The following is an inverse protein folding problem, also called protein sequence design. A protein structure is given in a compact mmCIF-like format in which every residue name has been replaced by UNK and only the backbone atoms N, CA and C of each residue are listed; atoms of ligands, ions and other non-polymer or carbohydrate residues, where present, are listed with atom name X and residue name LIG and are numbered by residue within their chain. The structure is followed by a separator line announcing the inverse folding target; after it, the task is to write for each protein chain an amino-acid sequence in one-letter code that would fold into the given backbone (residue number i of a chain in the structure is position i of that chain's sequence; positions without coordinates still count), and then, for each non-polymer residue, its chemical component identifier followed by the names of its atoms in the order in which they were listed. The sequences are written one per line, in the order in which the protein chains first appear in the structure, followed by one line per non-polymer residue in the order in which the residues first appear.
data_IF_166610444909
#
_entry.id   IF_166610444909
#
_cell.length_a   1.000
_cell.length_b   1.000
_cell.length_c   1.000
_cell.angle_alpha   90.00
_cell.angle_beta   90.00
_cell.angle_gamma   90.00
#
_symmetry.space_group_name_H-M   'P 1'
#
loop_
_entity.id
_entity.type
_entity.pdbx_description
1 polymer ?
#
# COMPACT_ATOMS: atom_id res chain seq x y z
N UNK A 1 0.11 -16.05 18.07
CA UNK A 1 -0.07 -14.53 16.85
C UNK A 1 -1.31 -14.05 17.90
N UNK A 2 -0.60 -12.91 18.35
CA UNK A 2 -1.39 -11.86 19.53
C UNK A 2 -1.39 -10.39 18.53
N UNK A 3 -1.40 -10.41 17.94
CA UNK A 3 -1.62 -9.33 16.95
C UNK A 3 -1.63 -9.62 15.12
N UNK A 4 -3.08 -9.11 14.92
CA UNK A 4 -3.51 -9.00 13.40
C UNK A 4 -3.02 -7.78 13.33
N UNK A 5 -2.65 -7.84 11.58
CA UNK A 5 -1.68 -6.45 10.24
C UNK A 5 -3.01 -6.42 9.73
N UNK A 6 -3.20 -5.20 9.15
CA UNK A 6 -4.16 -5.25 8.16
C UNK A 6 -3.34 -3.85 7.75
N UNK A 7 -3.24 -3.93 6.28
CA UNK A 7 -3.00 -2.76 5.86
C UNK A 7 -4.00 -2.25 4.66
N UNK A 8 -4.22 -1.26 4.50
CA UNK A 8 -5.25 -0.69 3.52
C UNK A 8 -4.61 0.23 2.66
N UNK A 9 -4.65 0.30 1.40
CA UNK A 9 -4.57 1.59 0.35
C UNK A 9 -4.74 2.50 0.60
N UNK A 10 -4.59 3.78 0.29
CA UNK A 10 -5.03 5.23 0.08
C UNK A 10 -4.29 5.54 -0.85
N UNK A 11 -4.29 5.72 -1.94
CA UNK A 11 -3.14 6.44 -3.47
C UNK A 11 -4.22 7.67 -3.38
N UNK A 12 -3.15 9.09 -2.99
CA UNK A 12 -3.05 10.27 -3.19
C UNK A 12 -2.86 10.84 -4.59
N UNK A 13 -2.41 9.79 -5.51
CA UNK A 13 -2.07 10.19 -7.05
C UNK A 13 -1.77 9.22 -7.79
N UNK A 14 -1.76 9.56 -8.94
CA UNK A 14 -1.65 7.69 -10.33
C UNK A 14 -0.59 7.34 -10.16
N UNK A 15 0.97 7.71 -9.37
CA UNK A 15 2.03 6.91 -9.18
C UNK A 15 1.86 5.62 -7.78
N UNK A 16 0.60 6.21 -6.79
CA UNK A 16 0.64 5.63 -5.71
C UNK A 16 -0.57 4.31 -6.22
N UNK A 17 -1.43 5.10 -6.97
CA UNK A 17 -2.35 4.07 -7.95
C UNK A 17 -1.80 2.63 -8.47
N UNK A 18 -1.07 2.99 -9.14
CA UNK A 18 -0.03 2.28 -9.84
C UNK A 18 0.98 1.55 -8.66
N UNK A 19 1.17 2.03 -8.14
CA UNK A 19 2.59 1.36 -7.31
C UNK A 19 0.83 -0.25 -6.48
N UNK A 20 -0.06 0.82 -6.31
CA UNK A 20 -1.38 -0.63 -5.81
C UNK A 20 -1.36 -1.89 -6.13
N UNK A 21 -1.84 -1.09 -7.60
CA UNK A 21 -2.05 -2.10 -8.38
C UNK A 21 -1.28 -3.32 -8.97
N UNK A 22 -0.16 -3.05 -8.68
CA UNK A 22 1.10 -4.03 -8.97
C UNK A 22 1.47 -4.95 -7.49
N UNK A 23 1.28 -4.16 -6.66
CA UNK A 23 1.40 -4.73 -5.14
C UNK A 23 0.28 -6.26 -5.26
N UNK A 24 -0.75 -5.55 -5.72
CA UNK A 24 -1.95 -6.77 -5.66
C UNK A 24 -2.26 -7.69 -7.16
N UNK A 25 -0.71 -7.77 -8.12
CA UNK A 25 -1.18 -8.59 -9.10
C UNK A 25 -0.63 -9.92 -8.66
N UNK A 26 -0.10 -10.07 -7.80
CA UNK A 26 0.03 -11.73 -7.17
C UNK A 26 -1.06 -12.11 -7.29
N UNK A 27 -1.21 -13.38 -6.90
CA UNK A 27 -2.92 -13.78 -6.48
C UNK A 27 -2.20 -15.13 -5.18
N UNK A 28 -1.67 -14.65 -4.39
CA UNK A 28 -1.06 -14.86 -2.79
C UNK A 28 -1.33 -14.04 -2.11
N UNK A 29 -2.10 -13.72 -1.38
CA UNK A 29 -1.85 -12.75 -0.29
C UNK A 29 0.22 -12.59 0.52
N UNK A 30 0.58 -13.40 0.77
CA UNK A 30 1.70 -13.22 1.29
C UNK A 30 2.69 -12.43 0.58
N UNK A 31 2.74 -12.89 -0.83
CA UNK A 31 3.41 -12.24 -2.11
C UNK A 31 3.03 -10.90 -2.17
N UNK A 32 1.87 -10.42 -2.09
CA UNK A 32 1.36 -9.20 -2.25
C UNK A 32 2.14 -8.24 -0.65
N UNK A 33 1.69 -8.77 0.35
CA UNK A 33 2.48 -8.21 1.66
C UNK A 33 3.95 -8.12 1.26
N UNK A 34 4.37 -8.77 0.75
CA UNK A 34 5.99 -8.94 0.59
C UNK A 34 6.45 -8.02 -0.36
N UNK A 35 5.64 -7.91 -1.65
CA UNK A 35 6.41 -7.02 -2.32
C UNK A 35 5.38 -5.23 -1.57
N UNK A 36 4.45 -5.17 -0.75
CA UNK A 36 3.84 -4.01 0.01
C UNK A 36 5.35 -3.60 0.33
N UNK A 37 6.15 -4.25 1.51
CA UNK A 37 7.18 -4.07 2.16
C UNK A 37 8.40 -3.30 1.07
N UNK A 38 8.62 -4.18 -0.13
CA UNK A 38 9.33 -3.62 -1.08
C UNK A 38 9.29 -2.32 -1.64
N UNK A 39 8.01 -2.08 -1.91
CA UNK A 39 7.31 -0.48 -2.66
C UNK A 39 7.76 -0.07 -2.07
N UNK A 40 7.87 -0.13 -0.10
CA UNK A 40 7.43 1.08 0.93
C UNK A 40 9.11 1.64 0.94
N UNK A 41 9.50 0.12 1.16
CA UNK A 41 11.14 0.11 1.80
C UNK A 41 12.14 1.53 0.37
N UNK A 42 11.66 0.90 -0.94
CA UNK A 42 12.03 1.56 -2.42
C UNK A 42 11.75 2.97 -2.42
N UNK A 43 10.88 3.17 -1.87
CA UNK A 43 10.23 4.48 -2.26
C UNK A 43 10.62 5.47 -2.77
N UNK A 44 11.65 5.82 -1.86
CA UNK A 44 12.81 7.22 -2.58
C UNK A 44 13.46 6.43 -3.81
N UNK A 45 13.01 5.56 -4.41
CA UNK A 45 13.93 5.51 -5.29
C UNK A 45 12.77 5.31 -6.98
N UNK A 46 11.65 4.79 -6.57
CA UNK A 46 10.82 4.68 -7.25
C UNK A 46 9.57 6.46 -7.57
N UNK A 47 9.77 6.83 -6.24
CA UNK A 47 8.84 7.93 -6.40
C UNK A 47 9.17 8.98 -6.62
N UNK A 48 10.05 9.58 -7.80
CA UNK A 48 10.97 10.20 -8.16
C UNK A 48 10.78 11.42 -9.66
N UNK A 49 10.64 12.69 -9.25
CA UNK A 49 10.44 13.16 -10.76
C UNK A 49 8.67 13.22 -10.91
N UNK A 50 8.23 13.87 -12.36
CA UNK A 50 6.79 13.86 -12.29
C UNK A 50 6.54 12.90 -13.65
N UNK A 51 7.71 12.33 -14.00
CA UNK A 51 7.36 11.24 -15.67
C UNK A 51 6.82 9.97 -15.16
N UNK A 52 5.32 9.92 -14.98
CA UNK A 52 4.42 8.38 -14.60
C UNK A 52 5.45 7.25 -15.36
N UNK A 53 6.30 7.73 -16.71
CA UNK A 53 6.26 6.03 -17.29
C UNK A 53 7.46 5.78 -17.01
N UNK A 54 8.70 6.88 -16.06
CA UNK A 54 9.95 5.86 -15.48
C UNK A 54 9.24 5.37 -14.38
N UNK A 55 8.41 6.26 -13.51
CA UNK A 55 7.95 5.80 -12.08
C UNK A 55 7.62 4.62 -12.70
N UNK A 56 6.41 4.19 -13.64
CA UNK A 56 6.21 2.69 -13.76
C UNK A 56 7.17 1.30 -14.13
N UNK A 57 7.95 2.22 -15.17
CA UNK A 57 9.06 1.24 -15.15
C UNK A 57 9.57 0.97 -13.53
N UNK A 58 10.05 2.14 -12.95
CA UNK A 58 10.73 1.46 -11.47
C UNK A 58 9.87 0.77 -10.88
N UNK A 59 8.84 1.15 -10.82
CA UNK A 59 7.59 -0.08 -9.64
C UNK A 59 7.59 -1.51 -10.14
N UNK A 60 7.70 -1.35 -11.96
CA UNK A 60 7.46 -3.03 -12.55
C UNK A 60 8.91 -3.29 -12.15
N UNK A 61 10.29 -2.83 -12.25
CA UNK A 61 11.12 -3.82 -11.85
C UNK A 61 11.54 -4.00 -10.40
N UNK A 62 10.61 -3.51 -9.42
CA UNK A 62 10.50 -3.73 -8.27
C UNK A 62 9.55 -5.31 -7.77
N UNK A 63 8.58 -5.33 -8.97
CA UNK A 63 7.77 -6.10 -8.84
C UNK A 63 8.14 -7.50 -9.57
N UNK A 64 8.89 -7.50 -10.70
CA UNK A 64 9.46 -8.60 -11.47
C UNK A 64 10.61 -9.41 -10.61
N UNK A 65 11.36 -8.07 -9.70
CA UNK A 65 11.94 -9.07 -8.67
C UNK A 65 11.34 -9.77 -7.79
N UNK A 66 10.45 -9.52 -7.31
CA UNK A 66 9.61 -10.67 -6.56
C UNK A 66 8.64 -11.61 -7.58
N UNK A 67 8.87 -11.45 -8.80
CA UNK A 67 8.37 -12.94 -9.47
C UNK A 67 7.57 -12.14 -10.23
N UNK A 68 6.64 -11.08 -10.44
CA UNK A 68 5.51 -11.27 -11.55
C UNK A 68 6.95 -10.96 -13.18
N UNK A 69 5.67 -11.60 -13.83
CA UNK A 69 5.91 -10.81 -15.28
C UNK A 69 5.64 -9.92 -15.38
N UNK A 70 6.54 -9.43 -16.78
CA UNK A 70 6.35 -8.07 -17.53
C UNK A 70 4.82 -7.91 -17.90
N UNK A 71 4.45 -9.21 -18.40
CA UNK A 71 2.96 -8.94 -19.02
C UNK A 71 1.60 -9.06 -17.95
N UNK A 72 1.83 -9.87 -17.32
CA UNK A 72 1.07 -9.55 -15.91
C UNK A 72 0.93 -8.29 -15.28
N UNK A 73 2.20 -7.50 -14.90
CA UNK A 73 2.38 -6.64 -14.53
C UNK A 73 1.35 -5.09 -15.54
N UNK A 74 1.88 -5.16 -17.13
CA UNK A 74 1.04 -4.36 -18.02
C UNK A 74 -0.46 -4.73 -17.62
N UNK A 75 -1.00 -5.91 -17.67
CA UNK A 75 -2.47 -6.18 -17.49
C UNK A 75 -3.09 -5.64 -16.67
N UNK A 76 -2.15 -6.09 -14.98
CA UNK A 76 -2.60 -5.05 -13.82
C UNK A 76 -2.92 -3.60 -13.86
N UNK A 77 -1.74 -3.02 -14.56
CA UNK A 77 -1.87 -1.72 -14.55
C UNK A 77 -3.49 -1.05 -15.66
N UNK A 78 -3.54 -1.87 -16.89
CA UNK A 78 -4.63 -1.85 -17.11
C UNK A 78 -5.92 -2.05 -16.50
N UNK A 79 -5.92 -2.95 -15.76
CA UNK A 79 -7.37 -3.57 -15.52
C UNK A 79 -7.99 -2.62 -14.53
N UNK A 80 -8.89 -2.10 -15.00
CA UNK A 80 -10.12 -0.87 -14.89
C UNK A 80 -11.26 -1.65 -13.42
N UNK A 81 -11.11 -2.68 -13.62
CA UNK A 81 -11.99 -2.85 -11.97
C UNK A 81 -11.20 -2.93 -10.85
N UNK A 82 -10.01 -3.61 -11.12
CA UNK A 82 -8.94 -3.56 -10.10
C UNK A 82 -8.82 -1.58 -9.74
N UNK A 83 -8.83 -0.65 -10.43
CA UNK A 83 -8.63 0.60 -10.62
C UNK A 83 -9.95 1.05 -9.04
N UNK A 84 -10.98 0.78 -10.17
CA UNK A 84 -12.37 1.04 -9.58
C UNK A 84 -12.34 0.90 -7.56
N UNK A 85 -12.29 -0.85 -7.82
CA UNK A 85 -12.28 -1.31 -6.46
C UNK A 85 -11.20 -0.57 -5.81
N UNK A 86 -9.81 -0.46 -5.61
CA UNK A 86 -9.00 0.18 -4.96
C UNK A 86 -9.53 1.82 -4.58
N UNK A 87 -10.23 2.82 -5.54
CA UNK A 87 -10.25 4.10 -5.57
C UNK A 87 -11.76 4.06 -4.64
N UNK A 88 -12.71 3.42 -5.35
CA UNK A 88 -13.87 2.91 -4.21
C UNK A 88 -13.44 2.51 -2.73
N UNK A 89 -12.53 1.58 -2.20
CA UNK A 89 -11.97 1.29 -1.38
C UNK A 89 -11.55 2.53 -0.34
N UNK A 90 -11.19 3.24 -0.81
CA UNK A 90 -10.16 5.13 -0.61
C UNK A 90 -11.19 5.50 -0.37
N UNK A 91 -12.15 5.72 -0.76
CA UNK A 91 -13.75 6.43 -0.83
C UNK A 91 -14.22 5.83 0.58
N UNK A 92 -14.68 4.71 0.79
CA UNK A 92 -15.39 3.98 1.97
C UNK A 92 -14.51 4.25 3.10
N UNK A 93 -13.15 4.11 3.10
CA UNK A 93 -12.38 4.44 4.03
C UNK A 93 -12.18 5.80 4.74
N UNK A 94 -12.54 7.14 3.74
CA UNK A 94 -12.72 7.60 3.83
C UNK A 94 -14.20 8.38 5.09
N UNK A 95 -15.06 7.81 4.24
CA UNK A 95 -16.24 8.37 4.95
C UNK A 95 -16.24 7.67 6.25
N UNK A 96 -15.91 6.25 6.47
CA UNK A 96 -15.97 5.70 7.62
C UNK A 96 -15.11 6.07 8.98
N UNK A 97 -14.13 6.36 7.99
CA UNK A 97 -13.19 6.50 9.05
C UNK A 97 -12.38 7.93 9.34
N UNK A 98 -12.94 8.76 8.34
CA UNK A 98 -12.65 10.48 8.27
C UNK A 98 -11.34 10.42 7.97
N UNK A 99 -10.61 9.31 7.18
CA UNK A 99 -9.15 10.01 7.08
C UNK A 99 -8.53 10.95 5.99
N UNK A 100 -8.12 11.97 6.87
CA UNK A 100 -7.70 13.21 6.07
C UNK A 100 -6.35 13.16 5.68
N UNK A 101 -5.69 12.41 5.77
CA UNK A 101 -4.18 12.41 5.94
C UNK A 101 -3.65 10.81 5.95
N UNK A 102 -2.07 10.67 5.26
CA UNK A 102 -1.98 9.53 5.09
C UNK A 102 0.11 9.38 5.79
N UNK A 103 0.34 8.30 6.95
CA UNK A 103 -0.70 7.35 6.99
C UNK A 103 -1.40 7.59 8.29
N UNK A 104 -2.53 7.03 8.71
CA UNK A 104 -4.11 6.60 9.27
C UNK A 104 -4.19 5.55 10.61
N UNK A 105 -3.50 5.09 11.55
CA UNK A 105 -3.14 3.87 12.38
C UNK A 105 -4.17 3.67 13.42
N UNK A 106 -5.38 2.76 13.38
CA UNK A 106 -6.14 2.07 13.87
C UNK A 106 -5.83 1.06 14.99
N UNK A 107 -5.82 0.90 16.39
CA UNK A 107 -5.90 0.08 17.09
C UNK A 107 -6.71 -0.42 17.81
N UNK A 108 -7.08 -1.53 17.21
CA UNK A 108 -8.43 -2.13 17.65
C UNK A 108 -9.57 -1.08 17.88
N UNK A 109 -9.48 -0.69 16.55
CA UNK A 109 -10.93 0.16 16.55
C UNK A 109 -10.68 1.78 16.62
N UNK A 110 -9.63 2.00 17.24
CA UNK A 110 -9.39 3.11 18.40
C UNK A 110 -8.52 4.19 17.30
N UNK A 111 -8.71 5.43 16.70
CA UNK A 111 -7.37 5.86 16.27
C UNK A 111 -5.93 6.38 17.17
N UNK A 112 -4.73 5.71 16.49
CA UNK A 112 -3.87 6.26 17.20
C UNK A 112 -3.34 8.00 16.90
N UNK A 113 -2.91 8.33 17.84
CA UNK A 113 -3.20 9.61 17.91
C UNK A 113 -1.47 9.91 18.45
N UNK A 114 -0.56 9.24 18.83
CA UNK A 114 0.75 9.57 19.00
C UNK A 114 1.74 9.52 17.96
N UNK A 115 3.18 9.53 17.66
CA UNK A 115 3.86 9.87 16.46
C UNK A 115 4.07 8.36 16.17
N UNK A 116 3.86 8.06 14.85
CA UNK A 116 4.64 7.26 14.33
C UNK A 116 5.68 6.49 14.48
N UNK A 117 6.08 6.19 15.75
CA UNK A 117 7.42 5.86 15.75
C UNK A 117 7.37 4.91 16.15
N UNK A 118 8.16 3.71 16.05
CA UNK A 118 8.42 2.23 16.33
C UNK A 118 8.13 1.71 17.75
N UNK A 119 8.61 2.24 18.56
CA UNK A 119 8.98 2.53 20.08
C UNK A 119 7.78 2.62 20.78
N UNK A 120 6.99 3.67 19.99
CA UNK A 120 5.74 4.23 20.86
C UNK A 120 4.03 3.11 20.39
N UNK A 121 4.51 2.61 18.82
CA UNK A 121 3.35 2.19 18.21
C UNK A 121 4.14 0.34 19.14
N UNK A 122 4.72 0.46 19.54
CA UNK A 122 4.76 -1.34 20.01
C UNK A 122 4.24 -0.89 21.74
N UNK A 123 4.89 -0.07 22.25
CA UNK A 123 4.10 -0.10 23.49
C UNK A 123 2.88 0.00 23.31
N UNK A 124 2.03 1.11 22.77
CA UNK A 124 0.47 1.31 22.80
C UNK A 124 0.26 -0.31 22.23
N UNK A 125 0.29 -0.79 21.60
CA UNK A 125 -0.22 -2.27 21.46
C UNK A 125 0.07 -3.48 22.11
N UNK A 126 1.61 -3.64 23.06
CA UNK A 126 1.94 -3.98 24.61
C UNK A 126 0.80 -3.99 25.52
N UNK A 127 0.29 -2.61 25.91
CA UNK A 127 -0.77 -2.11 26.96
C UNK A 127 -2.01 -2.83 26.58
N UNK A 128 -2.40 -3.39 25.55
CA UNK A 128 -3.63 -3.88 25.00
C UNK A 128 -3.38 -5.37 25.28
N UNK A 129 -2.81 -6.29 25.39
CA UNK A 129 -1.95 -7.70 25.40
C UNK A 129 -2.21 -7.78 26.76
#
# INVERSE_FOLDING_TARGET
NLVKFEHHGFPLDLAALNAELIVRCHNDSNKNFQLLGEIYKKQNNWAVGSDINIINESIKNIGFDSGLSKKNMENCLKDEELQEQILNERIEAQKRYKIDSTPTIYINEKKYDEKNEYEKFKKAIEKLL
#
